data_IF_012332784446
#
_entry.id   IF_012332784446
#
_cell.length_a   1.000
_cell.length_b   1.000
_cell.length_c   1.000
_cell.angle_alpha   90.00
_cell.angle_beta   90.00
_cell.angle_gamma   90.00
#
_symmetry.space_group_name_H-M   'P 1'
#
loop_
_entity.id
_entity.type
_entity.pdbx_description
1 polymer ?
#
# COMPACT_ATOMS: atom_id res chain seq x y z
N UNK A 1 5.88 2.31 -4.41
CA UNK A 1 5.45 0.69 -4.27
C UNK A 1 7.11 -0.26 -4.64
N UNK A 2 7.53 0.46 -5.80
CA UNK A 2 9.10 -0.56 -6.48
C UNK A 2 10.49 -0.41 -5.15
N UNK A 3 10.50 0.86 -4.73
CA UNK A 3 11.83 1.10 -3.57
C UNK A 3 11.17 0.21 -2.30
N UNK A 4 10.05 -0.12 -2.15
CA UNK A 4 9.65 -0.87 -0.80
C UNK A 4 9.71 -2.01 -0.99
N UNK A 5 9.44 -2.75 -2.40
CA UNK A 5 9.92 -3.69 -2.66
C UNK A 5 10.84 -4.29 -2.46
N UNK A 6 12.00 -2.82 -2.66
CA UNK A 6 13.66 -3.37 -3.11
C UNK A 6 14.11 -3.41 -1.19
N UNK A 7 13.30 -2.77 -0.78
CA UNK A 7 13.90 -2.51 0.76
C UNK A 7 13.45 -3.95 1.91
N UNK A 8 12.27 -4.35 1.33
CA UNK A 8 11.94 -5.39 2.05
C UNK A 8 12.58 -6.68 1.28
N UNK A 9 12.89 -6.89 -0.25
CA UNK A 9 13.92 -8.01 -0.53
C UNK A 9 15.45 -7.91 0.13
N UNK A 10 16.09 -6.26 0.49
CA UNK A 10 16.89 -5.82 1.10
C UNK A 10 17.43 -7.07 2.45
N UNK A 11 16.21 -6.81 3.37
CA UNK A 11 15.65 -7.10 4.39
C UNK A 11 15.86 -8.53 4.20
N UNK A 12 15.12 -9.31 4.07
CA UNK A 12 14.78 -10.83 3.65
C UNK A 12 16.74 -11.50 3.22
N UNK A 13 17.20 -10.91 2.30
CA UNK A 13 18.64 -11.13 1.75
C UNK A 13 19.62 -11.21 2.86
N UNK A 14 19.30 -9.74 3.31
CA UNK A 14 20.31 -9.84 5.11
C UNK A 14 19.97 -10.68 5.77
N UNK A 15 19.05 -11.26 6.18
CA UNK A 15 18.23 -12.38 7.36
C UNK A 15 19.02 -13.57 6.32
N UNK A 16 19.30 -14.07 5.30
CA UNK A 16 19.95 -14.77 4.53
C UNK A 16 21.28 -14.97 4.97
N UNK A 17 21.74 -13.98 5.46
CA UNK A 17 23.63 -13.85 5.50
C UNK A 17 24.04 -13.23 4.54
N UNK A 18 22.96 -12.58 3.55
CA UNK A 18 24.28 -11.65 2.51
C UNK A 18 24.20 -10.26 3.08
N UNK A 19 25.42 -9.74 3.19
CA UNK A 19 26.26 -8.67 4.01
C UNK A 19 25.79 -7.40 2.66
N UNK A 20 25.10 -6.76 2.57
CA UNK A 20 24.64 -5.34 1.71
C UNK A 20 24.23 -5.95 -0.02
N UNK A 21 22.93 -6.90 -0.20
CA UNK A 21 23.09 -7.35 -0.99
C UNK A 21 23.07 -6.48 -2.17
N UNK A 22 23.64 -6.91 -3.36
CA UNK A 22 23.72 -6.23 -4.75
C UNK A 22 22.35 -5.60 -5.17
N UNK A 23 22.00 -4.11 -5.71
CA UNK A 23 21.29 -4.39 -6.40
C UNK A 23 20.22 -5.29 -7.54
N UNK A 24 20.75 -6.27 -8.14
CA UNK A 24 20.82 -6.86 -8.81
C UNK A 24 20.43 -8.31 -8.63
N UNK A 25 20.68 -8.55 -7.28
CA UNK A 25 20.29 -9.42 -6.52
C UNK A 25 18.88 -9.05 -6.08
N UNK A 26 18.84 -8.27 -5.77
CA UNK A 26 17.58 -7.71 -5.02
C UNK A 26 16.55 -7.85 -6.15
N UNK A 27 17.02 -7.31 -7.44
CA UNK A 27 16.21 -7.54 -8.67
C UNK A 27 15.81 -8.57 -9.04
N UNK A 28 16.58 -9.93 -8.94
CA UNK A 28 16.39 -11.65 -9.31
C UNK A 28 15.41 -12.37 -8.12
N UNK A 29 15.58 -11.46 -7.25
CA UNK A 29 14.72 -12.10 -5.82
C UNK A 29 13.68 -11.80 -5.88
N UNK A 30 12.97 -10.14 -6.36
CA UNK A 30 12.12 -9.74 -6.70
C UNK A 30 10.98 -10.64 -7.82
N UNK A 31 11.98 -10.57 -8.77
CA UNK A 31 11.70 -11.14 -10.45
C UNK A 31 10.99 -13.03 -10.18
N UNK A 32 11.83 -13.20 -9.09
CA UNK A 32 11.24 -14.44 -8.85
C UNK A 32 10.08 -14.80 -7.66
N UNK A 33 9.90 -13.82 -7.08
CA UNK A 33 8.15 -13.60 -5.56
C UNK A 33 7.72 -12.92 -7.12
N UNK A 34 7.59 -11.95 -7.78
CA UNK A 34 6.82 -11.59 -8.93
C UNK A 34 5.80 -12.50 -9.84
N UNK A 35 7.16 -13.62 -10.18
CA UNK A 35 6.84 -14.62 -10.71
C UNK A 35 6.00 -15.66 -9.72
N UNK A 36 6.21 -16.07 -8.75
CA UNK A 36 5.45 -16.70 -8.04
C UNK A 36 3.86 -16.20 -7.35
N UNK A 37 3.54 -14.97 -7.81
CA UNK A 37 2.33 -14.18 -7.48
C UNK A 37 1.61 -14.17 -8.65
N UNK A 38 2.29 -13.61 -9.35
CA UNK A 38 1.57 -13.40 -10.57
C UNK A 38 1.12 -14.27 -11.88
N UNK A 39 1.96 -15.73 -11.85
CA UNK A 39 2.28 -16.61 -12.72
C UNK A 39 3.20 -16.63 -13.45
N UNK A 40 3.61 -15.17 -14.10
CA UNK A 40 4.92 -14.83 -15.06
C UNK A 40 5.65 -14.28 -14.70
N UNK A 41 7.39 -14.84 -15.56
CA UNK A 41 8.41 -14.25 -15.04
C UNK A 41 8.22 -12.81 -15.54
N UNK A 42 8.85 -11.60 -14.65
CA UNK A 42 9.35 -10.81 -15.28
C UNK A 42 10.65 -10.40 -15.44
N UNK A 43 10.80 -9.49 -15.65
CA UNK A 43 12.29 -9.52 -16.46
C UNK A 43 12.97 -8.58 -15.11
N UNK A 44 14.33 -9.18 -14.52
CA UNK A 44 15.03 -8.37 -13.43
C UNK A 44 15.77 -7.03 -14.06
N UNK A 45 16.09 -7.10 -15.44
CA UNK A 45 16.37 -5.11 -15.50
C UNK A 45 15.69 -4.56 -15.82
N UNK A 46 14.29 -4.99 -15.93
CA UNK A 46 13.01 -4.17 -16.17
C UNK A 46 12.57 -3.87 -14.45
N UNK A 47 12.42 -4.50 -13.49
CA UNK A 47 12.70 -4.18 -11.78
C UNK A 47 13.74 -3.05 -11.42
N UNK A 48 14.79 -3.53 -11.89
CA UNK A 48 16.12 -2.54 -11.52
C UNK A 48 15.82 -1.55 -12.19
N UNK A 49 15.52 -1.08 -13.51
CA UNK A 49 15.13 0.09 -13.87
C UNK A 49 14.11 1.14 -13.17
N UNK A 50 13.08 -0.12 -13.53
CA UNK A 50 12.06 1.11 -12.56
C UNK A 50 12.84 1.58 -10.98
N UNK A 51 13.51 0.51 -10.23
CA UNK A 51 14.02 0.67 -9.22
C UNK A 51 14.84 2.51 -9.03
N UNK A 52 16.00 2.46 -10.24
CA UNK A 52 16.59 3.16 -10.27
C UNK A 52 16.16 4.39 -10.69
N UNK A 53 15.28 4.12 -11.27
CA UNK A 53 14.37 5.68 -11.89
C UNK A 53 13.37 6.15 -11.06
N UNK A 54 12.94 5.18 -10.03
CA UNK A 54 11.94 5.45 -8.56
C UNK A 54 13.29 6.02 -7.67
N UNK A 55 14.46 6.17 -7.80
CA UNK A 55 15.20 6.70 -6.52
C UNK A 55 16.04 7.80 -7.77
N UNK A 56 16.26 7.98 -8.53
CA UNK A 56 16.94 9.50 -9.53
C UNK A 56 16.15 10.34 -9.60
N UNK A 57 14.50 10.15 -10.05
CA UNK A 57 13.61 10.73 -10.27
C UNK A 57 12.94 11.36 -8.64
N UNK A 58 12.72 12.77 -8.36
CA UNK A 58 12.06 13.27 -7.15
C UNK A 58 10.96 13.96 -8.24
N UNK A 59 10.70 13.82 -9.20
CA UNK A 59 8.99 14.31 -9.65
C UNK A 59 8.89 13.45 -11.08
N UNK A 60 9.28 12.13 -11.44
CA UNK A 60 9.02 11.67 -12.37
C UNK A 60 7.98 10.64 -12.20
N UNK A 61 6.93 10.60 -12.69
CA UNK A 61 5.40 9.76 -12.56
C UNK A 61 5.92 8.16 -12.73
N UNK A 62 6.74 7.29 -12.25
CA UNK A 62 6.82 5.90 -12.57
C UNK A 62 5.81 5.10 -12.69
N UNK A 63 5.43 4.62 -14.13
CA UNK A 63 4.54 4.00 -14.64
C UNK A 63 5.01 2.21 -15.02
N UNK A 64 4.51 1.61 -14.40
CA UNK A 64 4.39 0.15 -14.59
C UNK A 64 3.58 -0.21 -15.36
N UNK A 65 3.36 -0.44 -16.65
CA UNK A 65 2.42 -0.82 -17.41
C UNK A 65 1.28 -2.16 -17.15
N UNK A 66 1.89 -2.97 -16.32
CA UNK A 66 1.47 -4.40 -16.59
C UNK A 66 0.74 -4.18 -15.13
N UNK A 67 -0.40 -4.61 -14.79
CA UNK A 67 -0.86 -4.74 -13.20
C UNK A 67 -0.79 -5.66 -12.78
N UNK A 68 -0.71 -6.83 -13.28
CA UNK A 68 -0.20 -8.01 -12.51
C UNK A 68 0.94 -8.09 -11.67
N UNK A 69 1.93 -7.03 -12.01
CA UNK A 69 3.10 -6.82 -11.70
C UNK A 69 2.67 -5.89 -10.35
N UNK A 70 2.13 -5.11 -10.77
CA UNK A 70 2.08 -3.81 -9.30
C UNK A 70 0.84 -4.71 -8.13
N UNK A 71 0.55 -5.31 -8.76
CA UNK A 71 -0.23 -6.58 -7.71
C UNK A 71 0.95 -6.97 -6.68
N UNK A 72 1.64 -7.93 -7.18
CA UNK A 72 2.60 -8.58 -7.24
C UNK A 72 3.11 -8.09 -6.15
N UNK A 73 3.97 -6.94 -6.49
CA UNK A 73 4.71 -5.85 -6.04
C UNK A 73 3.96 -4.94 -4.62
N UNK A 74 2.61 -5.03 -4.57
CA UNK A 74 2.00 -4.51 -3.36
C UNK A 74 1.71 -5.27 -2.74
N UNK A 75 1.50 -6.89 -3.33
CA UNK A 75 1.33 -7.76 -2.15
C UNK A 75 2.47 -8.02 -1.43
N UNK A 76 3.65 -8.47 -2.24
CA UNK A 76 4.64 -8.36 -1.55
C UNK A 76 5.64 -7.56 -0.60
N UNK A 77 4.94 -6.23 -0.87
CA UNK A 77 5.33 -4.79 0.32
C UNK A 77 4.62 -5.06 1.80
N UNK A 78 3.37 -5.99 1.48
CA UNK A 78 2.76 -6.19 2.83
C UNK A 78 1.30 -5.67 2.62
N UNK A 79 1.15 -5.56 1.56
CA UNK A 79 -0.32 -4.79 1.27
C UNK A 79 -1.43 -5.80 0.64
N UNK A 80 -2.60 -5.66 1.08
CA UNK A 80 -3.90 -6.43 0.32
C UNK A 80 -4.36 -6.45 -1.48
N UNK A 81 -4.09 -5.02 -1.11
CA UNK A 81 -4.03 -4.23 -2.75
C UNK A 81 -3.50 -2.76 -2.82
N UNK A 82 -3.61 -2.78 -4.41
CA UNK A 82 -2.80 -1.02 -4.96
C UNK A 82 -4.01 -0.30 -3.82
N UNK A 83 -5.11 -0.10 -3.84
CA UNK A 83 -5.91 0.27 -2.97
C UNK A 83 -5.39 0.70 -1.76
N UNK A 84 -4.96 0.09 -0.95
CA UNK A 84 -4.51 -0.26 0.91
C UNK A 84 -3.46 0.61 0.36
N UNK A 85 -2.35 0.11 -0.75
CA UNK A 85 -1.42 1.24 -0.10
C UNK A 85 -1.27 2.45 -0.88
N UNK A 86 -1.78 2.83 -1.34
CA UNK A 86 -2.08 4.35 -1.88
C UNK A 86 -2.77 4.74 -0.77
N UNK A 87 -4.08 4.25 -0.13
CA UNK A 87 -4.16 5.17 1.53
C UNK A 87 -3.22 5.40 2.16
N UNK A 88 -2.45 4.21 2.41
CA UNK A 88 -1.00 4.26 3.22
C UNK A 88 0.27 5.99 2.56
N UNK A 89 -0.03 6.09 1.55
CA UNK A 89 1.07 7.25 0.82
C UNK A 89 -0.08 8.57 0.85
N UNK A 90 -1.31 8.34 0.83
CA UNK A 90 -1.88 9.76 1.09
C UNK A 90 -1.85 10.34 2.59
N UNK A 91 -1.14 11.73 2.60
CA UNK A 91 -1.43 11.99 4.05
C UNK A 91 -2.96 11.68 3.96
N UNK A 92 -3.04 12.18 5.27
CA UNK A 92 -4.66 12.01 5.65
C UNK A 92 -5.08 13.28 5.64
N UNK A 93 -5.54 14.06 4.39
CA UNK A 93 -6.13 14.94 4.42
C UNK A 93 -7.68 14.58 5.26
N UNK A 94 -7.64 15.17 6.47
CA UNK A 94 -8.96 14.21 7.86
C UNK A 94 -10.45 15.37 7.43
N UNK A 95 -10.07 16.10 6.55
CA UNK A 95 -11.24 16.73 5.51
C UNK A 95 -11.90 15.63 4.92
N UNK A 96 -11.80 14.46 4.67
CA UNK A 96 -13.11 13.79 3.69
C UNK A 96 -13.67 12.25 4.19
N UNK A 97 -13.37 11.70 5.57
CA UNK A 97 -14.06 11.14 6.33
C UNK A 97 -14.47 11.98 7.42
N UNK A 98 -15.50 12.42 7.62
CA UNK A 98 -16.19 12.54 8.70
C UNK A 98 -17.32 11.15 8.63
N UNK A 99 -16.80 10.22 9.11
CA UNK A 99 -17.47 9.07 9.27
C UNK A 99 -18.83 9.99 10.37
N UNK A 100 -19.97 10.19 10.08
CA UNK A 100 -21.10 10.15 10.85
C UNK A 100 -20.86 10.12 12.40
N UNK A 101 -20.62 11.15 13.22
CA UNK A 101 -20.57 10.67 14.62
C UNK A 101 -21.80 10.29 15.03
N UNK A 102 -21.87 9.07 16.08
CA UNK A 102 -22.85 8.46 16.49
C UNK A 102 -23.06 9.39 17.90
N UNK A 103 -24.18 9.82 17.03
CA UNK A 103 -24.95 10.85 18.26
C UNK A 103 -25.84 9.69 18.93
N UNK A 104 -25.61 9.81 20.42
CA UNK A 104 -26.93 9.11 21.10
C UNK A 104 -27.67 9.79 21.89
N UNK A 105 -28.97 10.23 21.58
CA UNK A 105 -29.48 10.95 22.19
C UNK A 105 -30.25 9.89 22.89
N UNK A 106 -30.19 10.28 24.34
CA UNK A 106 -31.02 9.75 25.33
C UNK A 106 -31.92 10.49 25.83
N UNK A 107 -33.58 10.68 25.26
CA UNK A 107 -33.91 11.25 26.12
C UNK A 107 -35.29 10.28 27.31
N UNK A 108 -35.18 10.96 28.43
CA UNK A 108 -36.30 10.40 29.73
C UNK A 108 -36.86 11.20 29.37
N UNK A 109 -37.84 10.52 29.04
CA UNK A 109 -39.69 11.07 29.52
C UNK A 109 -40.29 9.95 30.54
N UNK A 110 -40.65 10.69 31.89
CA UNK A 110 -40.60 9.84 33.02
C UNK A 110 -39.78 8.62 32.78
N UNK A 111 -40.72 7.52 33.48
CA UNK A 111 -40.47 5.92 33.61
C UNK A 111 -40.24 5.09 32.44
N UNK A 112 -40.32 5.37 30.94
CA UNK A 112 -39.48 5.30 29.95
C UNK A 112 -38.61 5.44 29.31
N UNK A 113 -37.63 4.76 28.71
CA UNK A 113 -36.34 5.06 28.38
C UNK A 113 -36.62 4.67 26.51
N UNK A 114 -36.66 5.49 25.58
CA UNK A 114 -36.52 5.33 24.21
C UNK A 114 -35.22 5.95 23.96
N UNK A 115 -35.00 4.80 23.09
CA UNK A 115 -33.56 4.52 22.63
C UNK A 115 -33.40 5.13 20.58
N UNK A 116 -33.37 6.32 20.30
CA UNK A 116 -33.53 6.54 18.96
C UNK A 116 -32.23 6.56 18.04
N UNK A 117 -31.73 6.54 16.95
CA UNK A 117 -30.38 6.41 16.29
C UNK A 117 -30.70 7.34 15.47
N UNK A 118 -30.15 8.49 14.98
CA UNK A 118 -30.48 9.58 13.69
C UNK A 118 -28.86 9.68 13.37
N UNK A 119 -29.06 10.00 11.68
CA UNK A 119 -28.13 10.58 11.08
C UNK A 119 -28.46 12.11 11.15
N UNK A 120 -27.42 12.86 11.19
CA UNK A 120 -27.14 14.10 10.81
C UNK A 120 -26.04 14.37 10.03
N UNK A 121 -26.79 15.28 8.79
CA UNK A 121 -25.89 15.71 8.06
C UNK A 121 -25.98 17.21 7.85
N UNK A 122 -24.92 18.01 8.48
CA UNK A 122 -24.35 19.17 8.82
C UNK A 122 -24.03 19.68 7.27
N UNK A 123 -24.40 20.99 6.00
CA UNK A 123 -23.72 21.37 5.41
C UNK A 123 -23.39 22.89 5.71
N UNK A 124 -22.26 22.68 5.81
CA UNK A 124 -22.18 24.63 5.87
C UNK A 124 -21.30 24.87 4.29
#
# INVERSE_FOLDING_TARGET
MICLAFEKAKIQEEKRGYVKPSKSRLAARLSTEVENMAGFAFGEKSLLNYYNTAVSSKHQELRIPQIEVIDALVQYSGFSSYSAFIAEQEPINETRYMLPRKGRLVFKLGRLKIESIWFFKLSI
#
